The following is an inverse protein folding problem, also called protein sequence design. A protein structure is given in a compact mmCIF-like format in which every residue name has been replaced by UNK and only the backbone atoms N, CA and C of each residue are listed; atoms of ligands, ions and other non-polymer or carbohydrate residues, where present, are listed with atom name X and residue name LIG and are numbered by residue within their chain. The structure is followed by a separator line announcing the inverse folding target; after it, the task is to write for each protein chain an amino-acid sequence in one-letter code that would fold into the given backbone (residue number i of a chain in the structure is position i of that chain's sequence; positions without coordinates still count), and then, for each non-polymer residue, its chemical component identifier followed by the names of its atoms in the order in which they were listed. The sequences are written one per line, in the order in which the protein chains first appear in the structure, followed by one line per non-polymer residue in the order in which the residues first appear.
data_IF_971528008297
#
_entry.id   IF_971528008297
#
_cell.length_a   1.000
_cell.length_b   1.000
_cell.length_c   1.000
_cell.angle_alpha   90.00
_cell.angle_beta   90.00
_cell.angle_gamma   90.00
#
_symmetry.space_group_name_H-M   'P 1'
#
loop_
_entity.id
_entity.type
_entity.pdbx_description
1 polymer ?
#
# COMPACT_ATOMS: atom_id res chain seq x y z
N UNK A 1 5.10 17.04 10.42
CA UNK A 1 5.82 16.93 8.93
C UNK A 1 5.51 15.75 8.39
N UNK A 2 4.41 16.19 7.10
CA UNK A 2 3.75 15.16 6.44
C UNK A 2 5.08 14.61 5.39
N UNK A 3 5.37 13.01 5.52
CA UNK A 3 6.99 12.77 4.84
C UNK A 3 6.05 12.51 3.11
N UNK A 4 7.10 12.15 2.08
CA UNK A 4 6.46 11.97 0.78
C UNK A 4 5.27 10.82 0.42
N UNK A 5 5.75 10.09 2.13
CA UNK A 5 4.46 9.22 1.77
C UNK A 5 3.29 9.34 2.20
N UNK A 6 3.41 10.54 2.61
CA UNK A 6 1.90 10.78 3.30
C UNK A 6 1.28 11.88 2.11
N UNK A 7 2.01 12.50 1.48
CA UNK A 7 1.58 13.37 0.08
C UNK A 7 1.09 12.04 -0.99
N UNK A 8 2.04 11.03 -1.18
CA UNK A 8 1.24 10.50 -2.38
C UNK A 8 -0.06 9.87 -1.78
N UNK A 9 -0.37 9.06 -0.19
CA UNK A 9 -1.21 8.24 0.08
C UNK A 9 -2.71 9.88 0.13
N UNK A 10 -2.76 10.90 0.55
CA UNK A 10 -3.30 12.12 0.41
C UNK A 10 -3.58 12.15 -1.26
N UNK A 11 -2.83 11.94 -2.13
CA UNK A 11 -3.41 12.53 -3.71
C UNK A 11 -4.86 11.37 -3.83
N UNK A 12 -4.18 9.82 -3.52
CA UNK A 12 -4.67 8.82 -4.06
C UNK A 12 -6.14 8.71 -3.10
N UNK A 13 -6.28 9.29 -2.09
CA UNK A 13 -7.04 9.21 -0.99
C UNK A 13 -8.16 10.23 -1.26
N UNK A 14 -7.96 11.50 -1.84
CA UNK A 14 -8.55 12.53 -1.99
C UNK A 14 -9.93 12.35 -3.63
N UNK A 15 -11.05 11.74 -2.86
CA UNK A 15 -12.01 11.25 -4.18
C UNK A 15 -12.18 12.66 -5.29
N UNK A 16 -12.49 13.92 -4.63
CA UNK A 16 -12.33 15.19 -5.67
C UNK A 16 -11.24 15.16 -6.50
N UNK A 17 -10.05 14.99 -5.77
CA UNK A 17 -9.12 15.01 -7.36
C UNK A 17 -8.68 14.44 -7.70
N UNK A 18 -8.90 13.18 -7.20
CA UNK A 18 -8.44 11.57 -8.00
C UNK A 18 -9.54 10.78 -8.26
N UNK A 19 -10.85 11.87 -8.74
CA UNK A 19 -11.86 10.61 -9.54
C UNK A 19 -11.87 9.82 -10.84
N UNK A 20 -10.36 10.27 -11.58
CA UNK A 20 -9.99 9.03 -12.39
C UNK A 20 -9.12 7.65 -12.04
N UNK A 21 -9.12 7.88 -10.90
CA UNK A 21 -7.68 6.49 -9.89
C UNK A 21 -9.11 5.67 -10.23
N UNK A 22 -10.60 5.75 -10.08
CA UNK A 22 -11.16 4.46 -9.86
C UNK A 22 -12.39 4.64 -11.24
N UNK A 23 -13.03 3.64 -11.37
CA UNK A 23 -14.27 2.98 -11.65
C UNK A 23 -14.84 4.10 -13.47
N UNK A 24 -13.73 4.68 -14.16
CA UNK A 24 -13.53 5.15 -15.15
C UNK A 24 -12.56 4.75 -16.14
N UNK A 25 -12.27 5.03 -17.25
CA UNK A 25 -10.87 4.92 -18.31
C UNK A 25 -9.84 5.45 -17.88
N UNK A 26 -9.72 6.00 -17.03
CA UNK A 26 -8.59 6.49 -16.68
C UNK A 26 -7.97 5.94 -15.64
N UNK A 27 -8.81 4.79 -14.92
CA UNK A 27 -8.14 3.80 -13.86
C UNK A 27 -6.47 3.59 -14.37
N UNK A 28 -5.87 2.80 -15.23
CA UNK A 28 -4.79 2.10 -15.82
C UNK A 28 -3.99 3.71 -15.93
N UNK A 29 -4.12 4.40 -16.37
CA UNK A 29 -3.34 5.65 -17.05
C UNK A 29 -3.09 5.91 -15.36
N UNK A 30 -3.81 6.59 -14.57
CA UNK A 30 -3.73 7.18 -13.47
C UNK A 30 -2.45 6.83 -12.43
N UNK A 31 -3.23 5.03 -12.03
CA UNK A 31 -2.29 4.57 -11.31
C UNK A 31 -0.75 3.89 -11.72
N UNK A 32 -0.47 3.63 -13.51
CA UNK A 32 0.51 4.19 -13.73
C UNK A 32 1.46 5.57 -13.32
N UNK A 33 0.67 6.68 -13.68
CA UNK A 33 1.31 7.68 -13.16
C UNK A 33 1.91 7.98 -11.73
N UNK A 34 0.74 7.73 -10.72
CA UNK A 34 0.34 7.21 -9.63
C UNK A 34 1.97 6.52 -8.95
N UNK A 35 2.37 5.40 -9.56
CA UNK A 35 3.24 4.19 -8.89
C UNK A 35 4.69 4.85 -10.04
N UNK A 36 4.81 5.61 -11.22
CA UNK A 36 6.02 6.00 -11.47
C UNK A 36 6.34 7.22 -10.36
N UNK A 37 5.78 7.93 -9.89
CA UNK A 37 5.77 9.17 -8.91
C UNK A 37 6.25 8.45 -7.47
N UNK A 38 6.02 7.47 -7.34
CA UNK A 38 5.88 6.38 -6.02
C UNK A 38 7.65 6.05 -6.11
N UNK A 39 8.09 5.46 -7.62
CA UNK A 39 9.27 5.14 -7.66
C UNK A 39 9.80 6.28 -7.83
N UNK A 40 9.62 7.77 -8.26
CA UNK A 40 10.52 8.68 -8.00
C UNK A 40 10.67 8.70 -6.67
N UNK A 41 10.09 8.88 -5.97
CA UNK A 41 9.92 9.61 -4.38
C UNK A 41 11.41 8.15 -3.96
N UNK A 42 11.24 6.88 -3.95
CA UNK A 42 11.66 5.88 -3.73
C UNK A 42 13.47 6.25 -3.86
N UNK A 43 13.36 6.45 -5.43
CA UNK A 43 14.85 6.81 -6.22
C UNK A 43 15.52 7.96 -5.19
N UNK A 44 14.64 8.71 -4.94
CA UNK A 44 15.58 9.79 -4.20
C UNK A 44 15.93 9.58 -3.06
N UNK A 45 15.83 8.33 -2.54
CA UNK A 45 16.59 8.11 -1.37
C UNK A 45 17.61 7.06 -1.58
N UNK A 46 17.21 5.91 -2.35
CA UNK A 46 18.41 5.58 -3.08
C UNK A 46 18.21 4.75 -4.42
N UNK A 47 19.13 5.56 -5.50
CA UNK A 47 19.04 5.44 -6.61
C UNK A 47 19.21 4.40 -7.61
N UNK A 48 19.61 3.40 -6.76
CA UNK A 48 19.85 1.53 -7.16
C UNK A 48 18.75 1.25 -6.86
N UNK A 49 17.27 1.50 -5.66
CA UNK A 49 15.95 1.01 -5.83
C UNK A 49 15.08 1.35 -6.61
N UNK A 50 14.57 0.11 -7.08
CA UNK A 50 13.36 -0.14 -7.72
C UNK A 50 12.20 -0.50 -7.28
N UNK A 51 10.69 -0.17 -7.34
CA UNK A 51 9.93 -0.46 -7.39
C UNK A 51 9.45 -2.10 -7.79
N UNK A 52 8.93 -2.94 -6.52
CA UNK A 52 8.63 -4.24 -6.98
C UNK A 52 7.20 -4.75 -7.50
N UNK A 53 7.15 -5.27 -7.88
CA UNK A 53 5.66 -6.03 -8.40
C UNK A 53 5.12 -7.19 -7.12
N UNK A 54 3.89 -7.46 -7.29
CA UNK A 54 3.45 -8.29 -6.19
C UNK A 54 2.68 -9.17 -7.56
N UNK A 55 2.89 -10.42 -7.84
CA UNK A 55 1.95 -11.08 -8.76
C UNK A 55 1.16 -12.70 -8.05
N UNK A 56 -0.04 -11.74 -7.44
CA UNK A 56 -0.64 -12.23 -6.85
C UNK A 56 -1.33 -13.71 -7.29
N UNK A 57 -0.86 -14.10 -8.87
CA UNK A 57 -0.92 -15.08 -9.31
C UNK A 57 -0.50 -16.41 -8.60
N UNK A 58 0.95 -16.24 -8.25
CA UNK A 58 1.80 -17.39 -7.12
C UNK A 58 0.74 -17.44 -6.23
N UNK A 59 0.81 -16.67 -5.23
CA UNK A 59 0.22 -16.81 -4.34
C UNK A 59 -1.39 -17.92 -4.19
N UNK A 60 -2.17 -17.05 -5.04
CA UNK A 60 -3.68 -17.83 -5.46
C UNK A 60 -3.17 -19.66 -5.75
N UNK A 61 -1.78 -20.18 -6.49
CA UNK A 61 -1.73 -21.29 -6.31
C UNK A 61 -1.37 -22.08 -5.16
N UNK A 62 -0.94 -21.73 -4.21
CA UNK A 62 -0.68 -22.15 -2.89
C UNK A 62 -1.43 -22.63 -2.36
N UNK A 63 -1.56 -23.46 -0.92
CA UNK A 63 -2.17 -24.07 -0.69
C UNK A 63 -2.65 -23.33 0.27
N UNK A 64 -1.81 -22.33 0.82
CA UNK A 64 -2.36 -21.26 1.67
C UNK A 64 -1.52 -19.95 1.36
N UNK A 65 -2.38 -18.78 1.14
CA UNK A 65 -1.06 -17.39 0.88
C UNK A 65 -0.47 -17.24 1.58
N UNK A 66 -1.07 -17.48 3.37
CA UNK A 66 -0.37 -16.67 4.07
C UNK A 66 0.98 -17.53 3.94
N UNK A 67 1.29 -18.46 3.45
CA UNK A 67 2.68 -19.09 3.66
C UNK A 67 3.79 -18.20 2.78
N UNK A 68 3.25 -17.59 1.87
CA UNK A 68 4.03 -16.11 1.11
C UNK A 68 4.90 -15.55 1.79
N UNK A 69 6.36 -15.63 1.48
CA UNK A 69 7.39 -14.45 1.74
C UNK A 69 7.45 -13.48 2.06
N UNK A 70 5.97 -12.58 1.38
CA UNK A 70 5.25 -11.22 1.66
C UNK A 70 5.00 -11.34 3.25
N UNK A 71 4.67 -12.03 3.31
CA UNK A 71 3.93 -12.14 4.72
C UNK A 71 4.99 -12.35 5.99
N UNK A 72 6.08 -12.70 5.18
CA UNK A 72 7.40 -12.33 6.55
C UNK A 72 7.54 -11.38 7.46
N UNK A 73 7.97 -11.62 8.87
CA UNK A 73 8.43 -9.83 9.19
C UNK A 73 9.72 -9.64 8.51
N UNK A 74 10.21 -10.12 7.92
CA UNK A 74 11.32 -9.90 7.02
C UNK A 74 10.84 -8.86 5.90
N UNK A 75 9.43 -9.20 5.30
CA UNK A 75 9.12 -8.31 4.02
C UNK A 75 7.81 -7.18 4.95
N UNK A 76 6.66 -7.71 4.39
CA UNK A 76 5.14 -6.46 4.81
C UNK A 76 4.52 -7.03 6.27
N UNK A 77 5.13 -8.24 6.74
CA UNK A 77 4.72 -8.41 7.95
C UNK A 77 4.05 -9.42 8.66
N UNK A 78 3.79 -9.98 9.64
CA UNK A 78 2.26 -11.17 9.96
C UNK A 78 1.64 -9.84 10.65
N UNK A 79 0.06 -10.15 10.12
CA UNK A 79 -0.88 -10.07 10.82
C UNK A 79 -1.75 -10.44 11.49
N UNK A 80 -2.26 -10.06 12.81
CA UNK A 80 -3.51 -11.08 13.56
C UNK A 80 -4.57 -10.04 14.25
N UNK A 81 -5.43 -10.31 14.71
CA UNK A 81 -6.15 -9.60 15.31
C UNK A 81 -7.21 -8.02 14.51
N UNK A 82 -6.57 -8.05 12.74
CA UNK A 82 -6.70 -6.96 12.46
C UNK A 82 -5.83 -5.42 12.02
N UNK A 83 -4.57 -6.16 13.01
CA UNK A 83 -3.27 -5.22 12.55
C UNK A 83 -2.16 -5.74 12.49
N UNK A 84 -0.85 -5.23 11.88
CA UNK A 84 -0.29 -5.62 11.43
C UNK A 84 0.69 -5.53 13.07
N UNK A 85 1.39 -6.90 13.25
CA UNK A 85 1.77 -6.94 14.90
C UNK A 85 3.65 -7.35 14.36
N UNK A 86 3.72 -7.58 13.62
CA UNK A 86 5.14 -7.50 13.17
C UNK A 86 5.74 -7.27 12.14
N UNK A 87 6.87 -7.05 11.79
CA UNK A 87 7.94 -6.66 10.53
C UNK A 87 8.10 -5.77 10.66
N UNK A 88 8.71 -4.72 9.68
CA UNK A 88 9.02 -3.15 9.06
C UNK A 88 7.66 -2.44 9.39
N UNK A 89 6.20 -2.99 9.41
CA UNK A 89 5.40 -2.13 9.64
C UNK A 89 4.90 -2.39 10.35
N UNK A 90 4.42 -2.80 11.45
CA UNK A 90 3.87 -3.15 12.83
C UNK A 90 3.65 -2.38 13.29
N UNK A 91 4.49 -0.91 13.76
CA UNK A 91 3.98 0.98 13.93
C UNK A 91 4.26 1.69 13.29
N UNK A 92 3.67 1.04 11.86
CA UNK A 92 3.24 2.07 10.82
C UNK A 92 2.11 2.96 11.34
N UNK A 93 2.12 4.37 11.15
CA UNK A 93 1.14 5.35 11.24
C UNK A 93 -0.19 5.41 9.96
N UNK A 94 -1.00 5.75 10.18
CA UNK A 94 -1.45 5.46 9.00
C UNK A 94 -2.48 7.46 8.52
N UNK A 95 -2.81 7.61 7.94
CA UNK A 95 -3.00 8.88 7.86
C UNK A 95 -4.01 9.88 8.73
N UNK A 96 -4.69 8.56 9.23
CA UNK A 96 -6.11 9.10 10.55
C UNK A 96 -4.93 9.07 11.97
N UNK A 97 -3.41 8.57 11.71
CA UNK A 97 -2.57 8.69 13.03
C UNK A 97 -2.76 7.60 13.55
N UNK A 98 -3.86 6.76 13.15
CA UNK A 98 -3.41 5.21 14.16
C UNK A 98 -2.55 4.18 13.77
N UNK A 99 -2.43 4.16 14.94
CA UNK A 99 -1.03 2.91 15.80
C UNK A 99 -1.84 1.65 14.91
N UNK A 100 -1.08 0.60 14.20
CA UNK A 100 -2.03 -0.19 13.08
C UNK A 100 -2.92 -0.35 12.48
N UNK A 101 -2.61 -0.73 11.42
CA UNK A 101 -3.77 -0.93 9.95
C UNK A 101 -4.95 -1.61 10.44
N UNK A 102 -5.84 -0.90 11.42
CA UNK A 102 -6.82 -1.85 11.72
C UNK A 102 -8.02 -1.42 11.05
N UNK A 103 -8.20 -2.45 9.73
CA UNK A 103 -8.78 -2.27 9.05
C UNK A 103 -10.59 -2.09 9.85
N UNK A 104 -10.94 -0.95 9.68
CA UNK A 104 -12.57 -0.46 10.48
C UNK A 104 -13.25 -0.87 9.39
N UNK A 105 -13.64 -1.91 9.60
CA UNK A 105 -14.89 -2.50 8.70
C UNK A 105 -15.94 -1.85 8.28
N UNK A 106 -15.95 -0.97 9.22
CA UNK A 106 -17.43 0.17 8.82
C UNK A 106 -17.03 1.22 7.62
N UNK A 107 -16.54 1.43 7.14
CA UNK A 107 -16.29 2.23 5.76
C UNK A 107 -16.30 2.00 4.33
N UNK A 108 -15.96 0.37 4.35
CA UNK A 108 -15.88 -0.01 3.00
C UNK A 108 -17.55 0.30 2.30
N UNK A 109 -18.29 0.60 2.79
CA UNK A 109 -19.80 0.76 2.24
C UNK A 109 -20.38 2.47 2.06
N UNK A 110 -19.85 2.75 1.27
CA UNK A 110 -20.26 4.15 0.38
C UNK A 110 -20.03 4.02 -0.95
#
# INVERSE_FOLDING_TARGET
MHGEYDRLATIHSQFSGSGGAHSGPAFLPWHREYMKRVEIAIRQVDPELALPYWDSTLEENMPNSRYSILWTNEFMGESAAGSVNGGPFREWRTLESRVSAVLDRARVAA
#
